data_IF_285289370416
#
_entry.id   IF_285289370416
#
_cell.length_a   1.000
_cell.length_b   1.000
_cell.length_c   1.000
_cell.angle_alpha   90.00
_cell.angle_beta   90.00
_cell.angle_gamma   90.00
#
_symmetry.space_group_name_H-M   'P 1'
#
loop_
_entity.id
_entity.type
_entity.pdbx_description
1 polymer ?
#
# COMPACT_ATOMS: atom_id res chain seq x y z
N UNK A 1 7.56 -20.57 6.82
CA UNK A 1 6.71 -19.49 6.46
C UNK A 1 5.85 -18.88 7.97
N UNK A 2 4.85 -19.71 8.36
CA UNK A 2 4.18 -19.86 9.77
C UNK A 2 5.04 -19.11 10.39
N UNK A 3 5.99 -19.47 10.88
CA UNK A 3 6.22 -19.30 12.09
C UNK A 3 7.00 -17.98 11.56
N UNK A 4 7.53 -17.57 11.28
CA UNK A 4 8.09 -16.05 10.71
C UNK A 4 6.97 -15.20 10.74
N UNK A 5 5.55 -15.44 9.84
CA UNK A 5 4.69 -14.81 10.07
C UNK A 5 4.80 -14.21 11.34
N UNK A 6 4.67 -15.41 12.42
CA UNK A 6 3.63 -15.45 13.86
C UNK A 6 4.95 -14.40 14.44
N UNK A 7 6.47 -14.48 14.21
CA UNK A 7 6.98 -13.61 14.55
C UNK A 7 6.72 -11.46 13.95
N UNK A 8 6.77 -11.80 13.50
CA UNK A 8 6.08 -10.38 12.58
C UNK A 8 4.81 -10.22 13.38
N UNK A 9 4.33 -10.61 13.80
CA UNK A 9 2.30 -10.18 14.38
C UNK A 9 2.85 -10.27 15.86
N UNK A 10 4.12 -9.69 16.01
CA UNK A 10 4.51 -9.08 17.66
C UNK A 10 4.59 -7.57 17.78
N UNK A 11 4.11 -6.95 18.57
CA UNK A 11 4.19 -5.36 18.32
C UNK A 11 5.61 -5.35 17.99
N UNK A 12 5.16 -4.58 17.15
CA UNK A 12 6.90 -3.50 16.49
C UNK A 12 7.28 -2.35 17.65
N UNK A 13 8.71 -2.80 18.14
CA UNK A 13 8.94 -1.80 18.73
C UNK A 13 9.87 -0.80 17.77
N UNK A 14 9.13 0.37 18.03
CA UNK A 14 9.65 1.38 16.86
C UNK A 14 11.11 2.44 17.42
N UNK A 15 11.85 1.36 17.70
CA UNK A 15 13.49 1.67 17.77
C UNK A 15 14.17 1.87 16.90
N UNK A 16 13.91 1.41 15.66
CA UNK A 16 14.63 1.68 14.35
C UNK A 16 14.14 2.20 13.37
N UNK A 17 14.80 3.68 13.30
CA UNK A 17 14.86 4.33 12.54
C UNK A 17 15.16 3.43 10.85
N UNK A 18 14.45 2.98 10.52
CA UNK A 18 15.20 1.73 9.18
C UNK A 18 13.26 2.19 7.92
N UNK A 19 13.60 3.32 7.94
CA UNK A 19 12.64 3.63 6.50
C UNK A 19 12.64 2.89 5.92
N UNK A 20 12.42 1.58 5.82
CA UNK A 20 12.63 0.74 4.09
C UNK A 20 12.06 1.16 3.26
N UNK A 21 12.95 1.71 2.25
CA UNK A 21 12.21 1.78 0.77
C UNK A 21 11.62 1.12 -0.03
N UNK A 22 10.00 0.88 0.18
CA UNK A 22 9.48 -0.01 -0.60
C UNK A 22 10.44 -0.27 -2.11
N UNK A 23 10.91 0.81 -2.84
CA UNK A 23 10.95 0.83 -4.05
C UNK A 23 12.54 -0.26 -3.94
N UNK A 24 13.50 0.01 -3.00
CA UNK A 24 14.73 0.00 -3.02
C UNK A 24 14.53 -2.26 -2.74
N UNK A 25 13.53 -2.51 -1.75
CA UNK A 25 13.56 -3.79 -1.69
C UNK A 25 12.53 -4.26 -2.90
N UNK A 26 11.45 -3.79 -3.27
CA UNK A 26 11.36 -4.28 -4.83
C UNK A 26 12.56 -4.74 -6.10
N UNK A 27 13.24 -3.92 -6.28
CA UNK A 27 14.29 -3.94 -6.79
C UNK A 27 15.38 -5.05 -6.54
N UNK A 28 15.68 -5.13 -4.78
CA UNK A 28 16.18 -6.03 -4.45
C UNK A 28 15.70 -7.52 -4.80
N UNK A 29 14.78 -8.25 -4.92
CA UNK A 29 13.74 -8.99 -4.94
C UNK A 29 13.99 -9.18 -6.24
N UNK A 30 13.38 -8.07 -7.38
CA UNK A 30 13.38 -8.78 -8.70
C UNK A 30 15.04 -9.23 -8.92
N UNK A 31 16.48 -8.85 -8.36
CA UNK A 31 17.73 -8.96 -8.88
C UNK A 31 17.86 -10.23 -8.47
N UNK A 32 17.31 -10.59 -7.25
CA UNK A 32 17.21 -12.01 -6.13
C UNK A 32 16.71 -13.37 -6.82
N UNK A 33 15.84 -13.50 -7.09
CA UNK A 33 14.48 -14.17 -7.86
C UNK A 33 14.93 -14.84 -9.25
N UNK A 34 15.29 -15.77 -9.14
CA UNK A 34 16.03 -16.30 -10.34
C UNK A 34 14.94 -16.99 -11.32
N UNK A 35 13.44 -17.82 -10.49
CA UNK A 35 12.19 -17.91 -10.67
C UNK A 35 11.34 -17.81 -10.59
N UNK A 36 10.14 -17.78 -11.93
CA UNK A 36 8.88 -17.42 -12.28
C UNK A 36 8.05 -17.55 -10.76
N UNK A 37 7.67 -16.16 -10.09
CA UNK A 37 7.47 -15.62 -8.43
C UNK A 37 6.39 -15.46 -8.47
N UNK A 38 5.79 -15.48 -7.26
CA UNK A 38 4.35 -14.28 -7.35
C UNK A 38 4.85 -13.95 -6.27
N UNK A 39 4.61 -12.64 -6.18
CA UNK A 39 5.05 -10.84 -5.56
C UNK A 39 3.97 -11.04 -4.94
N UNK A 40 3.36 -10.78 -3.54
CA UNK A 40 2.35 -10.08 -3.16
C UNK A 40 2.98 -9.53 -2.12
N UNK A 41 2.66 -7.68 -2.34
CA UNK A 41 2.83 -6.60 -1.79
C UNK A 41 2.00 -5.86 -0.83
N UNK A 42 1.71 -6.01 0.26
CA UNK A 42 0.78 -5.39 1.22
C UNK A 42 1.65 -4.04 1.67
N UNK A 43 0.70 -2.96 1.28
CA UNK A 43 1.15 -1.54 1.77
C UNK A 43 0.17 -0.22 1.48
N UNK A 44 0.37 0.84 2.23
CA UNK A 44 -0.79 1.88 2.25
C UNK A 44 -0.28 2.77 0.54
N UNK A 45 1.35 2.75 0.22
CA UNK A 45 1.79 3.12 -1.06
C UNK A 45 1.67 4.89 -0.70
N UNK A 46 2.00 5.45 0.48
CA UNK A 46 1.59 6.87 0.79
C UNK A 46 3.20 7.32 0.05
N UNK A 47 4.53 6.86 0.03
CA UNK A 47 5.40 6.96 0.25
C UNK A 47 6.26 6.87 -1.50
N UNK A 48 5.24 6.41 -2.18
CA UNK A 48 5.32 6.35 -3.70
C UNK A 48 4.23 7.46 -4.66
N UNK A 49 3.88 8.20 -3.37
CA UNK A 49 2.68 9.57 -3.79
C UNK A 49 4.57 10.61 -4.87
N UNK A 50 5.52 10.50 -3.73
CA UNK A 50 6.56 11.84 -4.17
C UNK A 50 7.76 10.82 -5.00
N UNK A 51 7.39 9.55 -5.21
CA UNK A 51 8.91 8.63 -6.25
C UNK A 51 7.79 7.74 -7.24
N UNK A 52 6.60 7.79 -7.33
CA UNK A 52 5.71 7.02 -8.20
C UNK A 52 6.35 6.24 -8.98
N UNK A 53 7.48 7.45 -10.23
CA UNK A 53 7.87 6.27 -11.23
C UNK A 53 9.04 5.50 -11.02
N UNK A 54 9.58 5.49 -9.31
CA UNK A 54 10.80 4.31 -9.65
C UNK A 54 10.04 3.12 -8.80
N UNK A 55 9.03 3.16 -8.18
CA UNK A 55 7.95 2.87 -7.53
C UNK A 55 7.72 2.06 -8.53
N UNK A 56 6.98 2.10 -10.03
CA UNK A 56 6.72 1.60 -11.05
C UNK A 56 7.55 1.11 -12.18
N UNK A 57 8.51 1.71 -11.58
CA UNK A 57 10.23 1.50 -12.58
C UNK A 57 10.48 -0.17 -11.66
N UNK A 58 10.57 0.06 -10.51
CA UNK A 58 10.55 -1.66 -10.17
C UNK A 58 9.53 -2.94 -10.16
N UNK A 59 8.12 -2.29 -10.42
CA UNK A 59 7.10 -3.05 -10.64
C UNK A 59 7.52 -3.58 -11.88
N UNK A 60 7.75 -2.68 -13.38
CA UNK A 60 7.93 -3.18 -14.14
C UNK A 60 9.00 -4.47 -14.26
N UNK A 61 9.90 -4.16 -13.44
CA UNK A 61 11.28 -5.04 -13.70
C UNK A 61 10.76 -6.21 -12.96
N UNK A 62 10.03 -6.24 -11.83
CA UNK A 62 9.32 -7.80 -11.77
C UNK A 62 8.56 -8.43 -12.89
N UNK A 63 8.05 -7.21 -13.24
CA UNK A 63 7.13 -8.09 -14.68
C UNK A 63 8.00 -8.44 -15.90
N UNK A 64 8.81 -7.96 -15.85
CA UNK A 64 10.44 -8.00 -17.34
C UNK A 64 10.78 -9.90 -16.96
N UNK A 65 10.85 -9.85 -15.70
CA UNK A 65 11.32 -11.20 -15.44
C UNK A 65 10.04 -12.09 -15.21
N UNK A 66 9.00 -11.82 -15.58
CA UNK A 66 7.54 -12.95 -15.50
C UNK A 66 7.61 -13.11 -14.26
N UNK A 67 7.27 -12.40 -13.37
CA UNK A 67 6.55 -12.46 -12.00
C UNK A 67 5.43 -12.13 -12.15
N UNK A 68 4.71 -12.83 -11.31
CA UNK A 68 3.17 -12.43 -11.35
C UNK A 68 3.03 -11.34 -9.79
N UNK A 69 2.86 -9.64 -10.44
CA UNK A 69 2.64 -9.14 -8.60
C UNK A 69 1.48 -9.16 -8.76
N UNK A 70 0.74 -8.88 -7.34
CA UNK A 70 -0.25 -8.59 -6.40
C UNK A 70 -0.05 -7.83 -5.45
N UNK A 71 -0.62 -6.52 -5.95
CA UNK A 71 -0.56 -5.36 -4.68
C UNK A 71 -2.21 -5.38 -3.68
N UNK A 72 -2.16 -5.37 -2.42
CA UNK A 72 -2.95 -5.12 -1.59
C UNK A 72 -2.81 -3.97 -1.07
N UNK A 73 -2.99 -2.96 -1.59
CA UNK A 73 -3.54 -1.70 -0.77
C UNK A 73 -4.23 -1.07 0.38
N UNK A 74 -3.57 -1.39 0.87
CA UNK A 74 -4.01 -1.39 2.38
C UNK A 74 -4.37 -0.52 3.29
N UNK A 75 -5.90 0.50 3.57
CA UNK A 75 -5.74 1.58 3.96
C UNK A 75 -7.07 1.78 4.89
N UNK A 76 -7.04 2.39 5.80
CA UNK A 76 -8.00 2.78 6.94
C UNK A 76 -9.09 4.02 6.19
N UNK A 77 -10.04 3.20 5.15
CA UNK A 77 -10.84 3.91 4.82
C UNK A 77 -11.90 4.68 4.76
N UNK A 78 -12.10 5.16 6.80
CA UNK A 78 -12.65 6.01 7.18
C UNK A 78 -12.12 6.81 7.73
N UNK A 79 -10.76 6.93 8.16
CA UNK A 79 -9.59 7.95 8.51
C UNK A 79 -8.43 8.25 7.36
N UNK A 80 -8.54 7.54 6.61
CA UNK A 80 -7.12 7.75 5.72
C UNK A 80 -7.24 8.20 4.40
N UNK A 81 -8.74 8.30 4.14
CA UNK A 81 -9.19 8.15 2.16
C UNK A 81 -10.21 9.07 2.78
N UNK A 82 -11.38 8.77 3.53
CA UNK A 82 -12.90 9.45 3.47
C UNK A 82 -12.46 11.14 4.73
N UNK A 83 -11.49 10.81 5.32
CA UNK A 83 -10.86 12.16 6.22
C UNK A 83 -12.16 12.45 7.28
N UNK A 84 -12.47 11.09 7.96
CA UNK A 84 -14.20 11.32 8.72
C UNK A 84 -12.99 11.40 10.35
N UNK A 85 -13.09 12.78 10.45
CA UNK A 85 -12.45 13.63 11.83
C UNK A 85 -13.75 14.34 12.15
N UNK A 86 -14.09 14.28 13.67
CA UNK A 86 -14.76 15.21 14.31
C UNK A 86 -14.38 16.69 14.24
N UNK A 87 -15.32 17.90 14.04
CA UNK A 87 -15.15 19.44 13.90
C UNK A 87 -14.32 19.96 14.62
N UNK A 88 -13.56 19.53 15.45
CA UNK A 88 -12.34 20.07 16.61
C UNK A 88 -10.85 20.51 15.78
N UNK A 89 -10.28 20.94 16.28
CA UNK A 89 -8.97 21.29 16.17
C UNK A 89 -8.26 19.51 16.81
N UNK A 90 -7.39 19.00 15.46
CA UNK A 90 -7.07 18.15 15.53
C UNK A 90 -5.13 18.48 15.59
N UNK A 91 -4.51 17.72 16.31
CA UNK A 91 -2.75 18.07 16.26
C UNK A 91 -2.42 16.63 15.49
N UNK A 92 -1.94 16.65 13.70
CA UNK A 92 -1.44 15.28 13.50
C UNK A 92 -0.07 15.52 13.93
N UNK A 93 0.78 14.01 13.87
CA UNK A 93 1.78 14.10 14.81
C UNK A 93 2.91 13.22 13.44
N UNK A 94 3.53 13.08 12.44
CA UNK A 94 4.23 12.30 11.78
C UNK A 94 5.03 11.66 12.29
N UNK A 95 4.85 10.33 12.47
CA UNK A 95 5.81 9.39 13.61
C UNK A 95 7.08 9.18 13.20
N UNK A 96 7.11 9.59 11.68
CA UNK A 96 8.38 9.48 11.08
C UNK A 96 9.69 10.60 11.89
N UNK A 97 9.28 12.17 11.04
CA UNK A 97 9.75 13.21 11.30
C UNK A 97 9.66 13.78 12.67
N UNK A 98 8.45 13.45 13.14
CA UNK A 98 8.11 14.16 14.74
C UNK A 98 7.21 15.65 14.50
N UNK A 99 7.10 15.76 13.29
CA UNK A 99 6.51 17.41 12.86
C UNK A 99 5.16 17.20 13.10
N UNK A 100 4.36 18.47 13.77
CA UNK A 100 3.22 18.47 14.53
C UNK A 100 2.95 19.45 13.72
N UNK A 101 1.06 19.10 13.07
CA UNK A 101 0.34 19.72 12.43
C UNK A 101 -1.11 19.99 13.00
N UNK A 102 -1.22 21.26 13.40
CA UNK A 102 -2.48 21.76 13.96
C UNK A 102 -3.41 22.18 12.88
N UNK A 103 -4.46 21.70 12.96
CA UNK A 103 -5.72 21.85 11.14
C UNK A 103 -6.72 21.83 11.97
N UNK A 104 -8.08 22.14 11.51
CA UNK A 104 -9.59 21.42 11.37
C UNK A 104 -9.61 20.88 10.30
N UNK A 105 -10.14 19.47 10.72
CA UNK A 105 -10.00 18.48 9.66
C UNK A 105 -10.76 18.92 8.21
N UNK A 106 -12.03 19.69 8.64
CA UNK A 106 -13.13 19.78 7.87
C UNK A 106 -12.92 20.83 6.60
N UNK A 107 -12.09 22.14 6.82
CA UNK A 107 -11.24 22.56 5.49
C UNK A 107 -10.38 22.02 5.05
N UNK A 108 -10.05 21.06 5.29
CA UNK A 108 -9.31 20.33 4.27
C UNK A 108 -9.57 18.94 3.77
N UNK A 109 -10.85 18.67 4.32
CA UNK A 109 -11.77 17.26 3.90
C UNK A 109 -11.70 17.17 2.64
N UNK A 110 -12.08 18.09 1.74
CA UNK A 110 -12.77 18.12 -0.16
C UNK A 110 -11.83 17.74 -0.27
N UNK A 111 -10.41 18.81 -0.33
CA UNK A 111 -9.54 18.70 -1.00
C UNK A 111 -8.60 17.63 -0.65
N UNK A 112 -8.44 17.17 0.53
CA UNK A 112 -7.55 15.64 0.34
C UNK A 112 -7.87 14.61 -0.09
N UNK A 113 -9.97 14.35 -0.01
CA UNK A 113 -10.45 13.07 -0.09
C UNK A 113 -10.37 13.04 -2.02
N UNK A 114 -10.00 14.50 -2.60
CA UNK A 114 -10.26 14.34 -3.90
C UNK A 114 -8.53 14.51 -4.38
N UNK A 115 -7.91 14.58 -3.57
CA UNK A 115 -6.16 14.13 -4.11
C UNK A 115 -6.02 12.57 -3.47
N UNK A 116 -6.60 12.28 -2.56
CA UNK A 116 -6.88 10.51 -2.19
C UNK A 116 -7.21 9.65 -3.77
N UNK A 117 -8.78 10.29 -4.33
CA UNK A 117 -9.29 9.21 -4.68
C UNK A 117 -8.37 9.64 -6.18
N UNK A 118 -7.83 10.83 -6.37
CA UNK A 118 -7.10 10.67 -7.83
C UNK A 118 -5.66 9.88 -8.16
N UNK A 119 -5.16 9.47 -6.52
CA UNK A 119 -3.91 9.00 -6.50
C UNK A 119 -4.49 7.41 -6.38
N UNK A 120 -5.89 6.99 -5.96
CA UNK A 120 -6.01 5.22 -5.98
C UNK A 120 -6.12 5.30 -7.42
N UNK A 121 -7.15 6.13 -8.04
CA UNK A 121 -7.61 5.60 -9.39
C UNK A 121 -6.19 5.71 -10.43
N UNK A 122 -4.99 6.41 -10.05
CA UNK A 122 -3.89 6.50 -10.89
C UNK A 122 -2.94 5.22 -11.27
N UNK A 123 -3.02 4.88 -9.56
CA UNK A 123 -2.86 3.73 -8.94
C UNK A 123 -2.78 2.72 -9.71
N UNK A 124 -4.39 2.81 -9.54
CA UNK A 124 -5.32 1.21 -10.21
C UNK A 124 -5.07 1.44 -12.20
N UNK A 125 -4.86 2.64 -12.39
CA UNK A 125 -4.68 2.97 -14.29
C UNK A 125 -3.29 2.20 -14.28
N UNK A 126 -2.38 2.72 -13.61
CA UNK A 126 -0.66 1.92 -14.25
C UNK A 126 -0.49 0.66 -13.81
N UNK A 127 -1.41 0.37 -12.55
CA UNK A 127 -1.27 -1.22 -11.80
C UNK A 127 -2.00 -2.45 -13.64
N UNK A 128 -3.07 -1.67 -14.34
CA UNK A 128 -3.94 -2.39 -15.01
C UNK A 128 -3.11 -2.52 -16.18
N UNK A 129 -1.61 -1.39 -16.53
CA UNK A 129 -1.32 -0.99 -17.49
C UNK A 129 -0.36 -2.43 -17.62
N UNK A 130 0.29 -2.30 -16.82
CA UNK A 130 1.71 -3.57 -16.44
C UNK A 130 1.09 -5.13 -15.89
N UNK A 131 -0.48 -5.05 -16.09
CA UNK A 131 -0.95 -6.43 -15.81
C UNK A 131 -0.47 -6.90 -14.57
N UNK A 132 -0.56 -6.26 -13.58
CA UNK A 132 -0.53 -6.07 -12.06
C UNK A 132 -1.91 -5.85 -11.59
N UNK A 133 -2.12 -6.87 -11.16
CA UNK A 133 -3.28 -7.15 -10.01
C UNK A 133 -2.97 -6.14 -8.76
N UNK A 134 -4.27 -5.26 -8.76
CA UNK A 134 -4.55 -4.07 -7.72
C UNK A 134 -6.00 -4.21 -7.00
N UNK A 135 -5.81 -4.67 -5.55
CA UNK A 135 -6.87 -4.94 -4.96
C UNK A 135 -6.60 -3.39 -3.50
N UNK A 136 -7.73 -2.83 -3.97
CA UNK A 136 -7.74 -1.83 -2.49
C UNK A 136 -8.65 -2.70 -1.13
N UNK A 137 -8.12 -2.31 0.42
CA UNK A 137 -8.08 -3.25 1.38
C UNK A 137 -8.23 -2.02 2.36
N UNK A 138 -9.68 -2.37 3.03
CA UNK A 138 -10.18 -1.62 4.03
C UNK A 138 -9.88 -2.43 5.09
N UNK A 139 -8.39 -1.64 6.17
CA UNK A 139 -8.11 -2.08 7.11
C UNK A 139 -9.49 -2.40 8.30
N UNK A 140 -10.17 -1.34 8.48
CA UNK A 140 -11.46 -1.68 9.14
C UNK A 140 -12.30 -2.61 9.24
N UNK A 141 -12.36 -3.09 7.71
CA UNK A 141 -13.47 -4.65 7.68
C UNK A 141 -12.23 -5.72 7.54
N UNK A 142 -13.04 -6.95 8.50
CA UNK A 142 -12.43 -7.71 8.00
C UNK A 142 -11.53 -8.64 6.64
N UNK A 143 -10.46 -8.93 6.66
CA UNK A 143 -9.84 -9.43 5.78
C UNK A 143 -10.43 -10.53 4.93
N UNK A 144 -11.85 -11.31 5.31
CA UNK A 144 -12.02 -12.80 4.86
C UNK A 144 -12.79 -12.66 3.48
N UNK A 145 -13.38 -11.36 3.12
CA UNK A 145 -13.85 -11.07 2.08
C UNK A 145 -12.96 -10.84 0.81
N UNK A 146 -12.16 -10.04 1.16
CA UNK A 146 -10.93 -9.52 0.41
C UNK A 146 -9.92 -10.66 -0.44
N UNK A 147 -9.75 -11.64 0.91
CA UNK A 147 -9.29 -12.84 0.30
C UNK A 147 -9.78 -14.19 -0.31
N UNK A 148 -10.93 -13.81 -0.07
CA UNK A 148 -12.91 -14.80 -0.88
C UNK A 148 -12.86 -13.92 -2.27
N UNK A 149 -12.60 -13.07 -2.24
CA UNK A 149 -12.56 -12.45 -4.06
C UNK A 149 -11.57 -12.49 -4.71
N UNK A 150 -10.26 -12.20 -3.90
CA UNK A 150 -8.65 -12.80 -4.82
C UNK A 150 -9.04 -13.96 -4.80
N UNK A 151 -9.37 -15.42 -4.26
CA UNK A 151 -8.91 -16.82 -4.17
C UNK A 151 -10.34 -16.84 -5.66
N UNK A 152 -11.45 -16.80 -5.73
CA UNK A 152 -12.66 -16.72 -6.42
C UNK A 152 -11.91 -15.95 -7.64
N UNK A 153 -11.14 -15.03 -8.17
CA UNK A 153 -10.14 -14.55 -9.10
C UNK A 153 -9.63 -15.67 -9.93
N UNK A 154 -8.57 -16.08 -8.73
CA UNK A 154 -7.54 -16.50 -9.19
C UNK A 154 -8.17 -18.23 -9.19
N UNK A 155 -9.10 -18.69 -8.77
CA UNK A 155 -9.49 -19.82 -9.18
C UNK A 155 -9.97 -19.83 -10.59
N UNK A 156 -10.44 -18.16 -11.30
CA UNK A 156 -11.06 -18.77 -13.21
C UNK A 156 -9.97 -18.51 -14.10
N UNK A 157 -8.76 -18.47 -13.54
CA UNK A 157 -7.62 -18.14 -14.24
C UNK A 157 -7.00 -19.56 -14.70
N UNK A 158 -7.21 -20.20 -13.66
CA UNK A 158 -6.69 -21.73 -13.96
C UNK A 158 -7.80 -22.51 -14.01
#
# INVERSE_FOLDING_TARGET
LLWELESLAKPFNHKSKESSSAVEALHEIAERINQRSLVILFSDLLDTQENSQDFFSALQHLKYNKHEVIIFHVVDRSREFNFEFDARLHKFVDLETGEELKVNPLELKEDYVSQMSSFEQELKIRCGQYKIDFTPVDCSKGFESVLLSYLIKRKKLY
#
